data_IF_908572645633
#
_entry.id   IF_908572645633
#
_cell.length_a   1.000
_cell.length_b   1.000
_cell.length_c   1.000
_cell.angle_alpha   90.00
_cell.angle_beta   90.00
_cell.angle_gamma   90.00
#
_symmetry.space_group_name_H-M   'P 1'
#
loop_
_entity.id
_entity.type
_entity.pdbx_description
1 polymer ?
#
# COMPACT_ATOMS: atom_id res chain seq x y z
N UNK A 1 -4.56 -10.28 8.26
CA UNK A 1 -5.59 -9.55 8.09
C UNK A 1 -4.95 -8.13 9.35
N UNK A 2 -4.84 -7.06 8.45
CA UNK A 2 -4.68 -5.84 9.02
C UNK A 2 -5.82 -5.04 9.51
N UNK A 3 -5.74 -4.43 10.84
CA UNK A 3 -6.32 -3.52 11.79
C UNK A 3 -6.29 -1.89 11.35
N UNK A 4 -7.16 -0.69 11.00
CA UNK A 4 -6.93 0.36 10.72
C UNK A 4 -8.18 1.10 11.22
N UNK A 5 -7.65 1.62 12.58
CA UNK A 5 -9.20 2.52 13.95
C UNK A 5 -9.10 0.78 14.16
N UNK A 6 -10.62 1.43 13.77
CA UNK A 6 -11.32 -0.22 14.04
C UNK A 6 -12.17 -1.07 12.77
N UNK A 7 -11.65 -0.32 11.64
CA UNK A 7 -12.16 -1.20 10.36
C UNK A 7 -11.15 -2.56 10.19
N UNK A 8 -11.20 -3.72 9.56
CA UNK A 8 -10.68 -4.36 9.32
C UNK A 8 -10.17 -4.24 7.99
N UNK A 9 -8.84 -4.51 7.64
CA UNK A 9 -8.75 -4.62 5.49
C UNK A 9 -7.51 -5.99 5.62
N UNK A 10 -8.63 -6.73 4.69
CA UNK A 10 -8.09 -8.32 3.94
C UNK A 10 -7.56 -7.88 2.52
N UNK A 11 -6.39 -8.15 2.43
CA UNK A 11 -6.08 -8.22 1.04
C UNK A 11 -5.50 -9.32 0.65
N UNK A 12 -5.74 -9.87 -0.22
CA UNK A 12 -5.50 -11.03 -1.16
C UNK A 12 -3.79 -10.96 -2.23
N UNK A 13 -3.25 -11.89 -1.61
CA UNK A 13 -1.61 -11.78 -2.30
C UNK A 13 -1.59 -13.51 -2.60
N UNK A 14 -0.77 -13.00 -3.08
CA UNK A 14 -0.23 -14.37 -4.37
C UNK A 14 0.30 -15.67 -3.38
N UNK A 15 1.38 -14.94 -2.45
CA UNK A 15 2.05 -15.37 -1.23
C UNK A 15 2.65 -14.43 -0.49
N UNK A 16 3.12 -14.55 0.57
CA UNK A 16 3.64 -14.14 1.16
C UNK A 16 5.12 -14.27 1.41
N UNK A 17 6.24 -13.38 1.05
CA UNK A 17 7.87 -14.03 1.04
C UNK A 17 8.58 -13.90 2.45
N UNK A 18 7.98 -13.04 3.16
CA UNK A 18 8.85 -12.73 4.89
C UNK A 18 8.51 -11.56 5.35
N UNK A 19 8.78 -11.33 6.25
CA UNK A 19 9.19 -10.07 7.21
C UNK A 19 10.51 -9.14 7.24
N UNK A 20 10.86 -8.18 6.47
CA UNK A 20 11.85 -7.60 6.73
C UNK A 20 11.72 -6.40 7.45
N UNK A 21 12.88 -5.19 7.87
CA UNK A 21 12.73 -4.27 8.68
C UNK A 21 13.41 -2.83 7.45
N UNK A 22 12.96 -1.88 7.39
CA UNK A 22 13.33 -0.85 7.20
C UNK A 22 13.64 0.23 8.00
N UNK A 23 14.56 1.00 7.62
CA UNK A 23 14.81 2.11 8.40
C UNK A 23 13.61 3.55 7.76
N UNK A 24 12.79 4.44 8.11
CA UNK A 24 11.75 5.72 7.77
C UNK A 24 12.62 6.23 6.55
N UNK A 25 13.66 6.53 6.73
CA UNK A 25 14.94 7.29 6.21
C UNK A 25 14.63 6.40 4.12
N UNK A 26 14.70 5.10 4.39
CA UNK A 26 14.62 4.20 3.04
C UNK A 26 13.33 4.83 2.37
N UNK A 27 12.15 5.20 2.63
CA UNK A 27 11.05 5.26 2.17
C UNK A 27 11.20 6.38 1.58
N UNK A 28 11.03 6.09 0.33
CA UNK A 28 11.02 7.33 -1.17
C UNK A 28 9.67 7.26 -1.22
N UNK A 29 9.58 8.95 -1.32
CA UNK A 29 8.18 9.53 -2.11
C UNK A 29 7.62 8.53 -3.43
N UNK A 30 6.20 8.47 -3.30
CA UNK A 30 5.64 7.45 -4.53
C UNK A 30 5.53 8.83 -5.70
N UNK A 31 5.32 9.71 -5.11
CA UNK A 31 5.11 10.72 -6.19
C UNK A 31 5.77 10.99 -7.42
N UNK A 32 5.42 11.01 -8.59
CA UNK A 32 6.15 11.27 -9.94
C UNK A 32 6.91 9.82 -10.49
N UNK A 33 7.07 8.82 -9.59
CA UNK A 33 7.95 7.45 -9.59
C UNK A 33 6.77 6.39 -10.29
N UNK A 34 5.30 6.64 -9.81
CA UNK A 34 4.52 5.48 -10.24
C UNK A 34 3.60 6.13 -11.24
N UNK A 35 2.45 5.17 -11.63
CA UNK A 35 1.08 5.55 -12.37
C UNK A 35 0.26 6.45 -11.23
N UNK A 36 -0.05 7.33 -11.75
CA UNK A 36 -1.10 8.37 -10.45
C UNK A 36 -2.16 7.88 -10.16
N UNK A 37 -3.02 6.71 -10.62
CA UNK A 37 -4.11 5.31 -10.39
C UNK A 37 -3.20 5.22 -9.06
N UNK A 38 -2.07 4.81 -8.82
CA UNK A 38 -1.90 3.86 -7.27
C UNK A 38 -1.11 4.97 -6.38
N UNK A 39 -0.74 5.97 -6.62
CA UNK A 39 -0.11 6.78 -6.00
C UNK A 39 -0.54 6.98 -4.40
N UNK A 40 -1.98 7.19 -4.98
CA UNK A 40 -2.84 7.59 -3.86
C UNK A 40 -2.80 6.45 -2.41
N UNK A 41 -2.78 4.99 -3.23
CA UNK A 41 -2.66 4.13 -2.23
C UNK A 41 -1.29 3.53 -1.44
N UNK A 42 -0.21 4.63 -2.06
CA UNK A 42 1.25 4.14 -1.54
C UNK A 42 1.59 4.98 -0.54
N UNK A 43 2.02 4.81 0.56
CA UNK A 43 3.14 5.43 1.49
C UNK A 43 4.62 5.66 1.11
N UNK A 44 4.85 5.23 0.25
CA UNK A 44 6.53 5.48 -0.66
C UNK A 44 6.65 3.98 -1.17
N UNK A 45 7.67 3.98 -1.33
CA UNK A 45 8.44 3.00 -2.37
C UNK A 45 9.90 2.43 -1.22
N UNK A 46 10.29 1.68 -1.87
CA UNK A 46 11.67 0.82 -0.89
C UNK A 46 12.68 0.54 -2.35
N UNK A 47 13.83 0.33 -2.73
CA UNK A 47 14.77 0.19 -3.46
C UNK A 47 15.59 -1.37 -2.62
N UNK A 48 15.07 -2.64 -2.50
CA UNK A 48 15.76 -3.84 -1.51
C UNK A 48 16.16 -4.62 -2.80
N UNK A 49 17.79 -4.90 -1.86
CA UNK A 49 18.41 -6.13 -3.13
C UNK A 49 17.71 -5.72 -4.99
N UNK A 50 17.93 -4.92 -5.40
CA UNK A 50 17.61 -4.68 -6.64
C UNK A 50 15.96 -4.97 -7.35
N UNK A 51 14.94 -5.20 -5.95
CA UNK A 51 13.62 -5.41 -5.57
C UNK A 51 13.45 -4.09 -5.98
N UNK A 52 12.03 -3.48 -6.07
CA UNK A 52 11.43 -2.39 -6.28
C UNK A 52 10.07 -3.04 -5.29
N UNK A 53 10.22 -2.76 -4.20
CA UNK A 53 9.28 -2.75 -2.78
C UNK A 53 8.26 -1.83 -2.79
N UNK A 54 6.99 -1.71 -2.72
CA UNK A 54 5.96 -0.71 -2.50
C UNK A 54 5.35 -0.97 -1.27
N UNK A 55 5.40 0.39 -0.83
CA UNK A 55 4.94 0.45 0.62
C UNK A 55 3.46 1.08 0.59
N UNK A 56 2.16 -0.33 0.87
CA UNK A 56 0.57 0.31 0.74
C UNK A 56 0.39 1.34 2.01
N UNK A 57 -0.13 2.21 1.74
CA UNK A 57 -1.01 2.84 2.44
C UNK A 57 -2.26 2.48 3.46
N UNK A 58 -2.08 1.56 4.26
CA UNK A 58 -3.99 1.09 4.61
C UNK A 58 -5.09 2.25 4.97
N UNK A 59 -4.57 3.00 5.28
CA UNK A 59 -5.70 4.57 5.62
C UNK A 59 -6.12 5.06 4.72
N UNK A 60 -5.16 5.19 3.14
CA UNK A 60 -5.92 5.46 2.25
C UNK A 60 -6.05 5.01 1.31
N UNK A 61 -6.35 3.46 1.66
CA UNK A 61 -6.67 2.64 0.89
C UNK A 61 -8.29 2.20 1.45
N UNK A 62 -8.88 2.30 2.44
CA UNK A 62 -9.84 2.43 3.20
C UNK A 62 -10.62 3.29 2.88
N UNK A 63 -9.68 4.90 3.15
CA UNK A 63 -10.59 5.66 2.47
C UNK A 63 -10.97 6.48 1.27
N UNK A 64 -10.07 5.81 0.73
CA UNK A 64 -10.16 5.39 -1.03
C UNK A 64 -11.53 4.69 -1.16
N UNK A 65 -12.73 5.63 -1.26
CA UNK A 65 -14.26 4.88 -1.72
C UNK A 65 -13.92 3.89 -3.23
N UNK A 66 -13.42 2.74 -2.92
CA UNK A 66 -13.77 1.62 -3.36
C UNK A 66 -15.33 2.10 -4.70
N UNK A 67 -14.77 2.42 -6.10
CA UNK A 67 -15.88 2.49 -6.71
C UNK A 67 -16.78 1.23 -6.88
N UNK A 68 -17.77 1.35 -6.30
CA UNK A 68 -18.71 0.31 -5.84
C UNK A 68 -19.70 0.54 -4.82
N UNK A 69 -20.41 1.83 -5.21
CA UNK A 69 -21.66 2.28 -4.90
C UNK A 69 -22.75 1.93 -5.61
N UNK A 70 -22.91 0.91 -6.90
CA UNK A 70 -24.22 0.21 -7.03
C UNK A 70 -24.66 -0.64 -7.46
N UNK A 71 -25.95 -0.66 -6.15
CA UNK A 71 -26.92 -1.53 -5.84
C UNK A 71 -28.06 -0.96 -4.94
N UNK A 72 -28.72 0.19 -6.00
CA UNK A 72 -29.92 0.41 -6.01
C UNK A 72 -30.66 0.01 -7.58
#
# INVERSE_FOLDING_TARGET
MLKVGQTPLAVAVRAIQGVVRFNQEEIRSPIGSFNPAFTPYLSGWILQEQELVLVLDPEAIINAKMFGQNGH
#
